data_IF_727030979776
#
_entry.id   IF_727030979776
#
_cell.length_a   1.000
_cell.length_b   1.000
_cell.length_c   1.000
_cell.angle_alpha   90.00
_cell.angle_beta   90.00
_cell.angle_gamma   90.00
#
_symmetry.space_group_name_H-M   'P 1'
#
loop_
_entity.id
_entity.type
_entity.pdbx_description
1 polymer ?
#
# COMPACT_ATOMS: atom_id res chain seq x y z
N UNK A 1 16.52 -30.28 5.30
CA UNK A 1 16.67 -28.28 4.20
C UNK A 1 15.86 -29.15 3.14
N UNK A 2 14.34 -28.40 3.14
CA UNK A 2 13.49 -28.76 2.35
C UNK A 2 12.62 -27.33 1.53
N UNK A 3 12.75 -27.95 -0.03
CA UNK A 3 11.58 -27.09 -0.54
C UNK A 3 11.80 -25.08 -0.83
N UNK A 4 12.86 -24.56 0.12
CA UNK A 4 12.98 -22.95 -0.53
C UNK A 4 12.77 -22.86 -1.25
N UNK A 5 13.81 -23.03 -2.33
CA UNK A 5 14.44 -22.73 -3.29
C UNK A 5 13.88 -22.49 -4.67
N UNK A 6 12.79 -23.08 -4.28
CA UNK A 6 11.99 -23.23 -5.96
C UNK A 6 10.62 -22.08 -6.15
N UNK A 7 10.80 -20.91 -5.16
CA UNK A 7 10.04 -20.16 -5.43
C UNK A 7 10.97 -18.62 -5.87
N UNK A 8 11.98 -19.01 -6.04
CA UNK A 8 13.09 -18.34 -5.44
C UNK A 8 13.80 -18.51 -7.00
N UNK A 9 13.75 -17.22 -8.02
CA UNK A 9 14.78 -17.62 -9.19
C UNK A 9 15.82 -16.64 -9.12
N UNK A 10 17.46 -17.51 -9.18
CA UNK A 10 18.51 -17.22 -8.84
C UNK A 10 18.94 -16.53 -10.25
N UNK A 11 19.24 -14.94 -10.43
CA UNK A 11 20.13 -15.09 -11.97
C UNK A 11 21.43 -14.50 -11.64
N UNK A 12 22.35 -15.75 -12.01
CA UNK A 12 23.85 -15.40 -11.57
C UNK A 12 24.46 -14.59 -12.78
N UNK A 13 25.06 -13.53 -12.71
CA UNK A 13 26.63 -13.03 -13.41
C UNK A 13 27.92 -12.78 -12.72
N UNK A 14 28.16 -12.50 -13.59
CA UNK A 14 29.61 -11.55 -13.51
C UNK A 14 29.82 -10.68 -13.37
N UNK A 15 30.38 -9.82 -12.15
CA UNK A 15 30.15 -8.29 -12.15
C UNK A 15 31.72 -8.22 -11.47
N UNK A 16 32.66 -7.53 -12.03
CA UNK A 16 33.72 -7.07 -11.64
C UNK A 16 34.61 -8.01 -11.48
N UNK A 17 34.34 -9.33 -12.20
CA UNK A 17 35.34 -10.72 -11.66
C UNK A 17 34.62 -11.35 -10.45
N UNK A 18 33.83 -11.13 -9.92
CA UNK A 18 33.00 -11.69 -8.84
C UNK A 18 31.60 -12.22 -9.34
N UNK A 19 31.03 -13.36 -8.79
CA UNK A 19 29.88 -13.95 -9.09
C UNK A 19 28.81 -13.23 -8.09
N UNK A 20 28.28 -12.80 -9.09
CA UNK A 20 26.37 -12.09 -8.16
C UNK A 20 25.49 -12.61 -8.60
N UNK A 21 24.63 -12.92 -7.40
CA UNK A 21 22.92 -13.16 -7.77
C UNK A 21 22.15 -12.25 -7.28
N UNK A 22 20.97 -12.27 -8.58
CA UNK A 22 19.53 -11.38 -8.08
C UNK A 22 18.56 -12.30 -8.00
N UNK A 23 17.39 -11.76 -6.99
CA UNK A 23 16.43 -12.32 -6.65
C UNK A 23 15.29 -11.98 -7.43
N UNK A 24 14.40 -12.92 -7.73
CA UNK A 24 13.22 -12.65 -8.66
C UNK A 24 12.01 -13.31 -7.67
N UNK A 25 11.11 -12.55 -7.58
CA UNK A 25 9.83 -13.11 -7.10
C UNK A 25 8.55 -12.60 -7.91
N UNK A 26 8.14 -13.58 -8.83
CA UNK A 26 6.84 -13.06 -9.96
C UNK A 26 7.35 -12.33 -10.78
N UNK A 27 8.46 -12.52 -11.60
CA UNK A 27 9.51 -11.71 -12.52
C UNK A 27 9.71 -10.37 -12.19
N UNK A 28 9.46 -10.18 -10.58
CA UNK A 28 10.14 -8.66 -10.15
C UNK A 28 11.50 -9.01 -9.72
N UNK A 29 12.74 -8.39 -9.75
CA UNK A 29 13.36 -8.19 -9.41
C UNK A 29 13.81 -7.56 -8.01
N UNK A 30 13.79 -8.38 -7.07
CA UNK A 30 13.95 -7.57 -5.38
C UNK A 30 14.86 -7.08 -4.57
N UNK A 31 15.90 -7.99 -5.56
CA UNK A 31 17.58 -7.92 -4.84
C UNK A 31 18.33 -8.12 -6.07
N UNK A 32 19.41 -7.17 -6.00
CA UNK A 32 20.78 -7.59 -7.32
C UNK A 32 21.61 -7.19 -6.71
N UNK A 33 22.76 -7.82 -7.29
CA UNK A 33 24.23 -7.91 -6.98
C UNK A 33 24.87 -8.45 -5.35
N UNK A 34 23.75 -9.48 -5.29
CA UNK A 34 24.08 -10.28 -4.31
C UNK A 34 25.73 -11.07 -4.47
N UNK A 35 26.81 -10.77 -3.77
CA UNK A 35 27.81 -11.73 -3.60
C UNK A 35 27.61 -13.13 -3.67
N UNK A 36 27.52 -14.14 -4.46
CA UNK A 36 27.36 -15.87 -4.61
C UNK A 36 27.82 -16.02 -2.96
N UNK A 37 29.02 -16.03 -2.36
CA UNK A 37 29.29 -16.39 -1.47
C UNK A 37 28.19 -15.69 0.00
N UNK A 38 27.43 -14.73 -0.18
CA UNK A 38 26.89 -14.41 0.91
C UNK A 38 25.34 -14.07 0.58
N UNK A 39 24.84 -14.89 -0.39
CA UNK A 39 23.52 -15.08 -0.64
C UNK A 39 22.67 -15.84 0.42
N UNK A 40 23.26 -17.18 0.75
CA UNK A 40 22.62 -17.44 1.79
C UNK A 40 22.17 -17.11 3.18
N UNK A 41 23.47 -15.96 3.99
CA UNK A 41 23.11 -15.34 4.76
C UNK A 41 22.32 -14.30 4.50
N UNK A 42 22.04 -14.05 3.26
CA UNK A 42 21.16 -12.93 2.96
C UNK A 42 19.61 -13.64 2.69
N UNK A 43 19.31 -14.80 2.64
CA UNK A 43 18.23 -15.46 2.36
C UNK A 43 17.85 -15.63 4.18
N UNK A 44 18.33 -16.00 4.92
CA UNK A 44 18.40 -15.88 6.74
C UNK A 44 18.33 -14.72 6.89
N UNK A 45 18.68 -13.44 6.44
CA UNK A 45 18.63 -12.25 7.36
C UNK A 45 16.65 -11.79 6.48
N UNK A 46 16.14 -11.88 5.45
CA UNK A 46 15.17 -11.97 5.15
C UNK A 46 14.26 -13.28 5.41
N UNK A 47 14.32 -14.34 6.25
CA UNK A 47 13.16 -15.07 7.10
C UNK A 47 13.58 -14.27 8.69
N UNK A 48 14.93 -14.18 9.33
CA UNK A 48 14.49 -13.17 10.44
C UNK A 48 13.86 -12.20 9.93
N UNK A 49 13.80 -11.25 9.27
CA UNK A 49 12.50 -9.55 9.10
C UNK A 49 11.42 -10.34 9.01
N UNK A 50 11.05 -11.62 8.03
CA UNK A 50 9.60 -11.59 8.26
C UNK A 50 9.40 -12.48 9.32
N UNK A 51 10.18 -13.33 10.15
CA UNK A 51 9.80 -13.74 11.83
C UNK A 51 8.65 -12.42 12.50
N UNK A 52 10.21 -11.63 12.47
CA UNK A 52 9.80 -10.48 12.89
C UNK A 52 8.89 -9.36 13.04
N UNK A 53 8.02 -9.25 11.54
CA UNK A 53 6.58 -8.62 11.42
C UNK A 53 5.69 -9.97 11.75
N UNK A 54 6.15 -11.40 11.68
CA UNK A 54 4.71 -12.06 12.00
C UNK A 54 4.27 -12.67 10.62
N UNK A 55 4.91 -12.55 9.45
CA UNK A 55 5.05 -13.08 8.26
C UNK A 55 5.66 -14.25 7.88
N UNK A 56 5.31 -15.30 6.96
CA UNK A 56 6.30 -16.67 6.00
C UNK A 56 7.34 -15.99 5.31
N UNK A 57 8.36 -16.25 5.13
CA UNK A 57 9.53 -15.83 4.08
C UNK A 57 8.73 -15.64 2.26
N UNK A 58 7.52 -16.42 2.10
CA UNK A 58 6.55 -16.48 1.17
C UNK A 58 5.74 -15.01 0.96
N UNK A 59 4.71 -14.19 2.06
CA UNK A 59 4.35 -13.16 2.42
C UNK A 59 5.21 -12.43 2.08
N UNK A 60 6.46 -11.65 2.99
CA UNK A 60 7.44 -11.07 2.87
C UNK A 60 8.10 -10.70 1.40
N UNK A 61 8.56 -11.95 0.89
CA UNK A 61 8.52 -11.77 -0.68
C UNK A 61 7.62 -11.06 -1.41
N UNK A 62 6.19 -11.41 -1.50
CA UNK A 62 5.53 -11.05 -1.86
C UNK A 62 5.21 -9.34 -1.84
N UNK A 63 5.55 -8.91 -0.76
CA UNK A 63 5.53 -7.58 -0.33
C UNK A 63 6.67 -7.20 -0.77
N UNK A 64 7.77 -7.37 -0.68
CA UNK A 64 8.86 -6.62 -1.28
C UNK A 64 9.18 -6.48 -2.96
N UNK A 65 8.26 -7.55 -3.72
CA UNK A 65 7.77 -7.18 -4.78
C UNK A 65 6.80 -6.59 -5.59
N UNK A 66 5.96 -5.96 -4.06
CA UNK A 66 4.86 -5.28 -4.75
C UNK A 66 5.24 -3.65 -4.38
N UNK A 67 6.20 -3.95 -3.66
CA UNK A 67 7.02 -2.38 -3.23
C UNK A 67 7.57 -1.75 -3.89
N UNK A 68 8.47 -3.08 -4.58
CA UNK A 68 9.42 -3.15 -5.44
C UNK A 68 8.75 -2.38 -6.82
N UNK A 69 7.60 -2.86 -7.46
CA UNK A 69 6.87 -2.21 -8.80
C UNK A 69 6.18 -0.92 -8.36
N UNK A 70 5.98 -0.49 -6.85
CA UNK A 70 5.55 0.85 -6.82
C UNK A 70 6.92 1.59 -6.79
N UNK A 71 7.84 1.54 -6.20
CA UNK A 71 8.85 2.55 -6.42
C UNK A 71 9.15 2.59 -7.85
N UNK A 72 9.22 1.85 -8.70
CA UNK A 72 9.61 1.54 -10.25
C UNK A 72 8.90 2.21 -10.93
N UNK A 73 7.21 2.52 -10.38
CA UNK A 73 6.35 3.26 -10.95
C UNK A 73 6.83 4.46 -10.61
N UNK A 74 7.21 5.31 -9.30
CA UNK A 74 7.63 5.87 -8.71
C UNK A 74 8.31 6.84 -9.66
N UNK A 75 9.56 5.75 -10.18
CA UNK A 75 10.72 6.60 -11.17
C UNK A 75 10.33 6.96 -12.40
N UNK A 76 9.63 6.21 -12.91
CA UNK A 76 8.76 6.16 -14.11
C UNK A 76 8.34 7.16 -14.11
N UNK A 77 7.46 7.81 -13.43
CA UNK A 77 6.30 8.80 -13.21
C UNK A 77 7.03 10.40 -12.76
N UNK A 78 8.28 10.07 -12.46
CA UNK A 78 9.23 11.05 -11.77
C UNK A 78 7.83 11.96 -10.50
N UNK A 79 7.75 10.84 -9.84
CA UNK A 79 7.01 11.18 -8.79
C UNK A 79 7.89 11.71 -7.23
N UNK A 80 7.93 12.85 -6.90
CA UNK A 80 8.56 13.53 -5.92
C UNK A 80 7.69 12.80 -4.43
N UNK A 81 7.84 12.64 -3.23
CA UNK A 81 7.67 11.89 -2.19
C UNK A 81 7.85 13.04 -1.09
N UNK A 82 7.06 13.38 -0.98
CA UNK A 82 6.74 14.93 0.11
C UNK A 82 6.54 14.18 1.36
N UNK A 83 6.10 13.08 1.72
CA UNK A 83 6.15 12.38 3.30
C UNK A 83 7.70 12.72 3.69
N UNK A 84 7.59 12.74 5.31
CA UNK A 84 8.45 12.87 5.76
C UNK A 84 9.64 11.70 6.13
N UNK A 85 10.48 11.45 6.30
CA UNK A 85 11.15 10.31 6.60
C UNK A 85 10.80 9.67 8.32
N UNK A 86 9.97 8.35 8.03
CA UNK A 86 9.76 7.81 9.48
C UNK A 86 11.61 7.52 10.13
N UNK A 87 11.48 8.24 11.34
CA UNK A 87 12.44 7.92 11.98
C UNK A 87 12.85 6.78 13.07
N UNK A 88 11.19 6.07 13.30
CA UNK A 88 11.35 5.03 14.42
C UNK A 88 11.66 4.05 14.00
N UNK A 89 12.10 3.46 15.00
CA UNK A 89 12.12 1.35 14.94
C UNK A 89 11.16 1.02 14.08
N UNK A 90 11.02 -0.43 13.53
CA UNK A 90 9.93 -0.98 12.79
C UNK A 90 8.95 -0.95 14.37
N UNK A 91 9.69 -1.60 15.34
CA UNK A 91 8.63 -1.84 16.44
C UNK A 91 8.18 -0.56 17.20
N UNK A 92 8.11 0.38 17.08
CA UNK A 92 8.02 1.99 17.85
C UNK A 92 6.93 2.36 16.74
N UNK A 93 7.21 1.99 15.32
CA UNK A 93 6.50 2.71 14.29
C UNK A 93 5.12 2.00 14.46
N UNK A 94 4.97 1.11 14.92
CA UNK A 94 3.86 -0.26 14.70
C UNK A 94 3.18 0.05 15.95
N UNK A 95 3.85 0.28 17.48
CA UNK A 95 3.34 0.56 18.51
C UNK A 95 2.38 1.81 18.32
N UNK A 96 3.40 3.16 17.79
CA UNK A 96 2.32 4.41 17.56
C UNK A 96 1.15 4.22 16.67
N UNK A 97 1.42 3.77 15.63
CA UNK A 97 0.83 3.19 14.60
C UNK A 97 -0.94 2.73 14.83
N UNK A 98 -0.93 2.03 16.72
CA UNK A 98 -2.04 1.55 16.88
C UNK A 98 -2.34 2.59 18.06
N UNK A 99 -1.75 3.59 18.50
CA UNK A 99 -1.94 4.35 19.49
C UNK A 99 -2.74 5.59 18.38
N UNK A 100 -2.43 5.99 17.39
CA UNK A 100 -2.74 6.85 16.26
C UNK A 100 -3.98 6.25 15.77
N UNK A 101 -4.32 4.76 15.53
CA UNK A 101 -6.10 4.18 15.19
C UNK A 101 -6.80 4.01 16.59
N UNK A 102 -6.16 4.03 17.22
CA UNK A 102 -7.03 4.24 18.40
C UNK A 102 -7.64 5.52 19.30
N UNK A 103 -6.77 6.21 18.69
CA UNK A 103 -7.37 8.10 18.94
C UNK A 103 -8.36 8.68 17.85
N UNK A 104 -8.26 7.88 16.91
CA UNK A 104 -9.05 8.11 15.70
C UNK A 104 -9.71 7.81 15.97
N UNK A 105 -10.10 6.04 16.24
CA UNK A 105 -11.36 5.34 16.37
C UNK A 105 -12.44 6.23 17.47
N UNK A 106 -11.71 6.72 18.64
CA UNK A 106 -12.63 8.21 19.62
C UNK A 106 -12.99 9.07 18.72
N UNK A 107 -12.37 9.58 17.71
CA UNK A 107 -12.85 10.62 17.09
C UNK A 107 -14.50 10.43 16.79
N UNK A 108 -15.15 11.58 16.46
CA UNK A 108 -17.15 11.57 15.83
C UNK A 108 -16.62 11.20 13.99
N UNK A 109 -15.78 11.62 13.98
CA UNK A 109 -15.46 11.68 11.96
C UNK A 109 -15.12 10.11 11.57
N UNK A 110 -15.06 9.15 12.28
CA UNK A 110 -14.84 7.87 11.50
C UNK A 110 -16.08 7.65 10.64
N UNK A 111 -16.28 6.75 9.72
CA UNK A 111 -17.05 6.18 8.71
C UNK A 111 -18.68 5.77 9.75
N UNK A 112 -19.93 5.86 9.20
CA UNK A 112 -21.02 5.51 10.06
C UNK A 112 -21.84 4.91 8.97
N UNK A 113 -21.72 3.21 8.99
CA UNK A 113 -22.52 2.30 7.99
C UNK A 113 -24.33 2.91 7.74
N UNK A 114 -24.56 3.83 9.65
CA UNK A 114 -25.88 3.74 9.43
C UNK A 114 -26.28 5.55 9.26
N UNK A 115 -25.74 5.95 8.70
CA UNK A 115 -25.96 7.42 8.68
C UNK A 115 -27.07 7.48 7.24
N UNK A 116 -27.53 8.80 7.12
CA UNK A 116 -29.52 9.39 6.89
C UNK A 116 -28.99 8.89 5.76
N UNK A 117 -27.79 9.68 5.01
CA UNK A 117 -27.76 9.85 3.28
C UNK A 117 -27.44 8.14 2.74
N UNK A 118 -26.59 7.08 3.55
CA UNK A 118 -26.64 6.28 3.01
C UNK A 118 -28.03 5.36 2.79
N UNK A 119 -28.82 5.57 3.90
CA UNK A 119 -30.29 4.94 4.11
C UNK A 119 -30.75 5.72 2.79
N UNK A 120 -31.17 6.52 2.56
CA UNK A 120 -31.96 7.43 1.86
C UNK A 120 -31.44 6.77 0.09
N UNK A 121 -30.34 6.55 0.24
CA UNK A 121 -30.24 5.84 -1.24
C UNK A 121 -30.55 4.61 -1.50
N UNK A 122 -30.89 3.66 -0.29
CA UNK A 122 -30.74 2.64 0.08
C UNK A 122 -29.51 1.61 -0.06
N UNK A 123 -28.43 2.29 0.08
CA UNK A 123 -27.09 1.52 0.38
C UNK A 123 -26.80 0.86 1.56
N UNK A 124 -26.42 0.12 1.35
CA UNK A 124 -25.37 -0.43 2.94
C UNK A 124 -23.76 -0.86 2.52
N UNK A 125 -22.88 0.12 3.46
CA UNK A 125 -21.21 -0.09 3.07
C UNK A 125 -20.82 -0.25 4.48
N UNK A 126 -19.95 -0.99 4.36
CA UNK A 126 -19.23 -1.97 5.44
C UNK A 126 -17.90 -0.80 5.99
N UNK A 127 -17.87 -0.88 7.48
CA UNK A 127 -16.67 -0.85 7.62
C UNK A 127 -15.24 -1.42 7.33
N UNK A 128 -14.07 -0.55 6.88
CA UNK A 128 -12.82 -1.17 6.77
C UNK A 128 -12.28 -1.97 7.78
N UNK A 129 -11.22 -2.93 8.19
CA UNK A 129 -11.33 -3.59 8.95
C UNK A 129 -10.59 -2.61 10.19
N UNK A 130 -9.97 -1.88 10.23
CA UNK A 130 -9.65 -0.77 10.68
C UNK A 130 -10.81 0.13 11.70
N UNK A 131 -12.08 0.35 11.17
CA UNK A 131 -13.09 0.72 11.46
C UNK A 131 -13.16 2.19 10.85
N UNK A 132 -12.32 2.95 10.54
CA UNK A 132 -12.19 4.38 10.85
C UNK A 132 -12.52 4.83 9.39
N UNK A 133 -12.53 3.85 8.19
CA UNK A 133 -12.66 4.04 6.78
C UNK A 133 -14.20 3.39 6.45
N UNK A 134 -14.44 3.78 5.26
CA UNK A 134 -15.72 2.52 4.37
C UNK A 134 -14.78 1.45 3.55
N UNK A 135 -15.03 0.61 3.57
CA UNK A 135 -14.49 -0.29 2.35
C UNK A 135 -15.74 -0.86 1.32
N UNK A 136 -15.11 -0.31 0.21
CA UNK A 136 -15.78 -0.62 -1.14
C UNK A 136 -15.17 -2.20 -1.83
N UNK A 137 -14.28 -3.03 -1.20
CA UNK A 137 -14.17 -4.37 -1.49
C UNK A 137 -15.54 -4.84 -2.27
N UNK A 138 -15.48 -5.63 -3.01
CA UNK A 138 -17.11 -6.38 -3.11
C UNK A 138 -18.01 -6.18 -3.37
N UNK A 139 -18.00 -4.71 -3.67
CA UNK A 139 -19.58 -3.77 -4.12
C UNK A 139 -19.57 -3.19 -5.35
N UNK A 140 -20.65 -3.05 -5.94
CA UNK A 140 -21.02 -2.29 -7.09
C UNK A 140 -20.41 -1.24 -7.15
N UNK A 141 -19.96 -0.70 -6.38
CA UNK A 141 -19.60 0.81 -6.46
C UNK A 141 -18.25 1.12 -6.71
N UNK A 142 -17.47 -0.07 -6.84
CA UNK A 142 -15.68 -0.46 -7.33
C UNK A 142 -16.34 0.25 -9.20
N UNK A 143 -15.25 0.42 -9.38
CA UNK A 143 -14.86 0.94 -10.65
C UNK A 143 -15.04 -0.49 -11.82
N UNK A 144 -15.66 -1.01 -12.53
CA UNK A 144 -15.51 -2.05 -13.53
C UNK A 144 -14.59 -2.30 -14.35
N UNK A 145 -13.59 -3.21 -13.91
CA UNK A 145 -12.21 -3.26 -14.66
C UNK A 145 -12.41 -4.62 -15.89
N UNK A 146 -11.70 -4.08 -16.74
CA UNK A 146 -11.31 -5.26 -18.31
C UNK A 146 -10.06 -5.46 -18.24
N UNK A 147 -9.58 -6.68 -18.79
CA UNK A 147 -8.23 -7.54 -18.91
C UNK A 147 -7.82 -7.29 -18.01
N UNK A 148 -6.47 -6.45 -18.01
CA UNK A 148 -5.33 -6.32 -16.83
C UNK A 148 -5.62 -5.62 -15.61
N UNK A 149 -6.65 -4.39 -16.01
CA UNK A 149 -6.75 -3.11 -14.83
C UNK A 149 -7.31 -3.89 -13.76
N UNK A 150 -6.96 -2.94 -12.78
CA UNK A 150 -7.75 -2.94 -11.04
C UNK A 150 -8.04 -1.61 -10.72
N UNK A 151 -9.44 -1.83 -10.13
CA UNK A 151 -9.60 -1.07 -8.93
C UNK A 151 -9.52 -0.82 -7.67
N UNK A 152 -8.73 -1.57 -7.24
CA UNK A 152 -8.25 -1.77 -5.66
C UNK A 152 -6.28 -2.08 -6.25
N UNK A 153 -5.66 -1.17 -5.58
CA UNK A 153 -3.70 -0.84 -6.03
C UNK A 153 -3.16 -0.43 -4.58
N UNK A 154 -2.30 -1.33 -4.50
CA UNK A 154 -1.32 -0.20 -3.06
C UNK A 154 -0.44 0.61 -3.52
N UNK A 155 -0.71 1.87 -2.85
CA UNK A 155 0.43 3.00 -3.25
C UNK A 155 1.41 3.25 -1.83
N UNK A 156 2.29 3.76 -2.12
CA UNK A 156 3.07 4.61 -1.38
C UNK A 156 2.82 6.24 -1.23
N UNK A 157 2.58 6.33 -0.68
CA UNK A 157 1.39 7.96 0.07
C UNK A 157 2.90 9.36 -0.35
N UNK A 158 1.93 10.10 -1.37
CA UNK A 158 3.44 10.42 -2.09
C UNK A 158 3.28 12.15 -0.93
N UNK A 159 2.26 12.19 0.21
CA UNK A 159 2.46 13.50 0.18
C UNK A 159 1.12 14.58 -0.34
N UNK A 160 0.75 13.65 -1.53
CA UNK A 160 0.22 14.64 -2.31
C UNK A 160 -1.04 14.23 -2.93
N UNK A 161 -2.06 14.45 -3.21
CA UNK A 161 -3.13 13.31 -3.26
C UNK A 161 -3.11 13.21 -4.81
N UNK A 162 -2.93 14.57 -5.82
CA UNK A 162 -2.68 14.18 -7.22
C UNK A 162 -1.43 13.47 -7.52
N UNK A 163 -0.63 13.49 -6.98
CA UNK A 163 0.36 12.30 -7.14
C UNK A 163 0.18 10.59 -6.55
N UNK A 164 -0.82 11.01 -5.47
CA UNK A 164 -1.30 9.76 -5.25
C UNK A 164 -2.11 9.31 -6.41
N UNK A 165 -2.67 9.96 -6.97
CA UNK A 165 -3.83 9.89 -8.09
C UNK A 165 -3.13 9.00 -9.13
N UNK A 166 -1.93 10.16 -9.62
CA UNK A 166 -1.58 9.84 -10.80
C UNK A 166 -0.76 8.30 -10.45
N UNK A 167 0.20 7.61 -9.27
CA UNK A 167 0.75 6.47 -8.74
C UNK A 167 -0.39 5.46 -9.03
N UNK A 168 -1.52 5.73 -8.35
CA UNK A 168 -2.70 4.60 -8.73
C UNK A 168 -3.01 4.67 -10.26
N UNK A 169 -3.30 5.13 -10.94
CA UNK A 169 -3.90 5.00 -12.23
C UNK A 169 -2.81 4.59 -13.15
N UNK A 170 -1.46 4.77 -12.95
CA UNK A 170 -0.56 3.41 -13.30
C UNK A 170 -0.23 1.98 -12.99
N UNK A 171 -0.72 1.99 -11.52
CA UNK A 171 -0.54 0.68 -11.13
C UNK A 171 -1.88 -0.10 -11.21
N UNK A 172 -2.70 0.46 -11.29
CA UNK A 172 -4.05 -0.36 -12.24
C UNK A 172 -4.41 -0.25 -13.57
N UNK A 173 -3.02 0.31 -14.46
CA UNK A 173 -3.47 -0.22 -15.76
C UNK A 173 -4.49 1.03 -16.32
N UNK A 174 -4.40 1.76 -15.80
CA UNK A 174 -5.48 3.44 -16.53
C UNK A 174 -4.57 4.13 -17.02
N UNK A 175 -4.81 4.88 -18.24
CA UNK A 175 -4.20 5.80 -18.62
C UNK A 175 -4.56 7.16 -17.59
N UNK A 176 -5.71 7.25 -17.12
CA UNK A 176 -6.44 8.22 -16.67
C UNK A 176 -7.79 7.70 -15.71
N UNK A 177 -7.98 8.46 -14.48
CA UNK A 177 -8.73 8.10 -13.95
C UNK A 177 -10.13 8.25 -14.57
N UNK A 178 -10.84 7.55 -14.57
CA UNK A 178 -12.28 7.48 -15.34
C UNK A 178 -13.62 8.68 -14.56
N UNK A 179 -14.21 9.11 -15.68
CA UNK A 179 -14.91 10.01 -15.00
C UNK A 179 -16.35 10.03 -14.44
N UNK A 180 -16.62 10.66 -13.05
CA UNK A 180 -17.92 9.65 -12.38
C UNK A 180 -16.68 9.48 -11.35
N UNK A 181 -15.87 8.83 -11.23
CA UNK A 181 -14.88 7.73 -10.82
C UNK A 181 -13.61 8.69 -9.61
N UNK A 182 -13.20 8.52 -8.33
CA UNK A 182 -12.62 9.03 -7.60
C UNK A 182 -11.43 7.55 -6.80
N UNK A 183 -10.06 7.93 -6.34
CA UNK A 183 -9.33 7.12 -5.75
C UNK A 183 -9.64 7.25 -4.18
N UNK A 184 -9.99 6.26 -3.59
CA UNK A 184 -10.35 6.08 -1.71
C UNK A 184 -9.15 6.01 -1.32
N UNK A 185 -8.49 6.58 -0.49
CA UNK A 185 -7.85 5.77 0.44
C UNK A 185 -8.15 5.14 1.51
N UNK A 186 -8.43 3.92 1.82
CA UNK A 186 -8.45 2.89 2.78
C UNK A 186 -8.03 3.27 4.15
N UNK A 187 -7.99 3.00 5.59
CA UNK A 187 -7.12 3.35 6.74
C UNK A 187 -5.99 2.30 6.91
N UNK A 188 -5.72 1.71 5.63
CA UNK A 188 -4.76 0.79 6.05
C UNK A 188 -3.37 1.30 6.07
N UNK A 189 -3.07 2.36 5.86
CA UNK A 189 -1.46 2.82 5.97
C UNK A 189 -0.68 2.21 6.64
N UNK A 190 0.55 1.66 6.08
CA UNK A 190 2.00 1.03 7.12
C UNK A 190 2.94 1.88 7.22
N UNK A 191 3.67 2.18 8.19
CA UNK A 191 4.40 3.08 8.96
C UNK A 191 5.86 2.11 8.41
N UNK A 192 6.20 0.99 8.06
CA UNK A 192 7.48 0.57 7.83
C UNK A 192 7.27 0.67 6.30
N UNK A 193 6.54 0.29 5.49
CA UNK A 193 6.26 0.31 3.82
C UNK A 193 6.11 1.55 3.43
N UNK A 194 5.47 2.99 4.05
CA UNK A 194 4.98 3.73 3.43
C UNK A 194 3.85 3.80 2.56
N UNK A 195 2.97 2.93 2.68
CA UNK A 195 1.99 2.32 2.04
C UNK A 195 0.81 2.07 2.20
N UNK A 196 -0.17 1.94 1.24
CA UNK A 196 -1.91 2.78 1.56
C UNK A 196 -2.27 2.14 0.39
N UNK A 197 -3.96 1.00 0.32
CA UNK A 197 -4.95 0.64 -0.45
C UNK A 197 -5.49 1.64 -0.86
N UNK A 198 -5.48 1.87 -2.17
CA UNK A 198 -6.77 3.06 -2.83
C UNK A 198 -7.41 1.86 -3.55
N UNK A 199 -8.59 2.29 -3.69
CA UNK A 199 -10.35 1.78 -4.34
C UNK A 199 -10.81 2.78 -4.81
N UNK A 200 -10.72 2.24 -6.52
CA UNK A 200 -11.22 3.53 -7.59
C UNK A 200 -12.68 3.31 -7.51
N UNK A 201 -13.67 4.43 -6.94
CA UNK A 201 -15.25 4.29 -6.56
C UNK A 201 -15.82 5.24 -7.19
N UNK A 202 -17.37 4.64 -7.02
CA UNK A 202 -17.93 6.13 -7.63
C UNK A 202 -18.05 7.29 -6.86
N UNK A 203 -17.69 8.58 -7.60
CA UNK A 203 -17.58 9.59 -6.77
C UNK A 203 -18.75 10.15 -5.55
N UNK A 204 -20.12 10.20 -6.09
CA UNK A 204 -21.18 9.84 -5.58
C UNK A 204 -21.26 9.38 -4.20
N UNK A 205 -21.19 7.89 -4.70
CA UNK A 205 -21.16 6.90 -3.11
C UNK A 205 -20.14 7.32 -2.17
N UNK A 206 -18.86 7.54 -2.71
CA UNK A 206 -17.42 7.91 -2.04
C UNK A 206 -18.31 9.27 -1.19
N UNK A 207 -18.72 10.66 -1.57
CA UNK A 207 -19.09 11.58 -1.14
C UNK A 207 -20.66 11.00 -0.01
N UNK A 208 -21.34 10.56 -0.44
CA UNK A 208 -22.22 9.73 0.49
C UNK A 208 -21.79 9.22 1.92
N UNK A 209 -20.30 8.43 1.65
CA UNK A 209 -20.01 7.83 2.47
C UNK A 209 -19.22 8.64 3.72
N UNK A 210 -18.93 9.83 3.43
CA UNK A 210 -18.50 11.04 4.32
C UNK A 210 -18.94 11.77 5.33
N UNK A 211 -18.26 11.98 6.59
CA UNK A 211 -16.77 12.01 6.84
C UNK A 211 -16.41 9.91 7.38
N UNK A 212 -15.35 10.41 6.95
CA UNK A 212 -14.70 9.13 7.40
C UNK A 212 -13.03 9.57 7.48
N UNK A 213 -12.09 8.84 8.14
CA UNK A 213 -10.69 8.99 7.75
C UNK A 213 -10.21 8.05 7.49
N UNK A 214 -9.76 7.92 5.83
CA UNK A 214 -8.74 7.29 5.45
C UNK A 214 -7.22 6.99 5.48
N UNK A 215 -6.35 6.81 5.05
CA UNK A 215 -4.77 6.28 5.60
C UNK A 215 -4.18 7.48 5.26
N UNK A 216 -4.64 8.54 4.62
CA UNK A 216 -3.65 9.39 4.54
C UNK A 216 -3.75 10.55 5.63
N UNK A 217 -5.26 10.53 6.66
CA UNK A 217 -5.22 10.71 8.07
C UNK A 217 -4.98 10.42 9.32
N UNK A 218 -4.43 8.90 8.61
CA UNK A 218 -4.00 8.23 10.05
C UNK A 218 -2.37 8.44 9.87
N UNK A 219 -1.52 8.87 8.27
CA UNK A 219 0.03 9.26 8.24
C UNK A 219 -0.28 10.61 8.69
N UNK A 220 -0.82 11.74 8.71
CA UNK A 220 -0.65 12.91 9.03
C UNK A 220 -0.75 13.02 10.76
N UNK A 221 -1.54 11.63 11.49
CA UNK A 221 -1.40 11.75 12.93
C UNK A 221 -0.16 11.29 13.13
N UNK A 222 0.25 10.55 12.38
CA UNK A 222 1.53 9.28 12.89
C UNK A 222 2.77 10.19 12.65
N UNK A 223 2.99 11.07 11.71
CA UNK A 223 4.29 11.90 10.86
C UNK A 223 4.23 12.94 11.84
N UNK A 224 3.10 13.73 12.12
CA UNK A 224 2.82 15.39 12.83
C UNK A 224 2.81 16.24 11.15
N UNK A 225 2.06 15.35 10.16
CA UNK A 225 2.48 16.09 8.85
C UNK A 225 1.22 16.76 8.04
N UNK A 226 1.16 17.31 7.84
CA UNK A 226 0.08 17.92 6.71
C UNK A 226 0.18 17.70 5.24
N UNK A 227 -0.57 16.88 4.71
CA UNK A 227 -0.62 16.82 3.08
C UNK A 227 -1.19 17.82 1.98
N UNK A 228 -0.78 17.78 1.24
CA UNK A 228 -0.51 19.20 0.20
C UNK A 228 -2.01 18.93 -0.74
N UNK A 229 -2.72 19.51 -1.17
CA UNK A 229 -3.71 19.52 -1.95
C UNK A 229 -4.92 18.81 -1.14
N UNK A 230 -5.80 18.86 -0.07
CA UNK A 230 -7.25 18.33 0.04
C UNK A 230 -7.46 19.00 -0.31
N UNK A 231 -9.04 18.63 -1.48
CA UNK A 231 -10.12 19.29 -1.56
C UNK A 231 -10.78 19.84 -0.31
#
# INVERSE_FOLDING_TARGET
>A
MGNMKKCLKFATELKDGEKVCSILRNDVKIAEGIPEKDLEKYIENLEKEAKKVGKTLDDHLDELADVTKIDDAIKELDIEIKVPKNRLSAEASLRRMESVVNDLKNGSKRFNPEKKKLKELGITLKRSKKGLSVDFEGTRYLYQTTGKQKNIVKIKLTGVDGSDFKLANKLAGLKKKPTGYTWHHLDDYDPITGTCTVQLVDSEIHVASLPHYGGVKVLEEFLNFKYLSRP
#
